data_IF_978298231789
#
_entry.id   IF_978298231789
#
_cell.length_a   1.000
_cell.length_b   1.000
_cell.length_c   1.000
_cell.angle_alpha   90.00
_cell.angle_beta   90.00
_cell.angle_gamma   90.00
#
_symmetry.space_group_name_H-M   'P 1'
#
loop_
_entity.id
_entity.type
_entity.pdbx_description
1 polymer ?
#
# COMPACT_ATOMS: atom_id res chain seq x y z
N UNK A 1 0.03 -4.26 -4.12
CA UNK A 1 -1.43 -3.19 -4.27
C UNK A 1 -0.41 -1.81 -4.14
N UNK A 2 -0.84 -1.18 -5.16
CA UNK A 2 -0.60 0.53 -4.71
C UNK A 2 -1.36 0.76 -3.60
N UNK A 3 -0.46 1.94 -2.82
CA UNK A 3 -0.99 3.38 -1.80
C UNK A 3 -2.17 3.93 -2.50
N UNK A 4 -3.15 4.31 -1.87
CA UNK A 4 -3.86 5.58 -2.05
C UNK A 4 -4.23 5.99 -0.93
N UNK A 5 -4.73 7.45 -1.06
CA UNK A 5 -4.81 8.35 0.07
C UNK A 5 -6.30 8.81 -0.72
N UNK A 6 -6.98 8.45 0.65
CA UNK A 6 -8.65 8.78 1.07
C UNK A 6 -8.97 8.58 2.16
N UNK A 7 -10.25 9.50 2.12
CA UNK A 7 -11.18 9.09 3.64
C UNK A 7 -11.62 7.52 3.37
N UNK A 8 -11.57 6.57 4.60
CA UNK A 8 -12.08 5.82 4.57
C UNK A 8 -12.95 5.13 5.88
N UNK A 9 -14.20 4.39 6.08
CA UNK A 9 -14.82 4.05 7.20
C UNK A 9 -14.89 2.63 7.91
N UNK A 10 -15.18 2.71 8.93
CA UNK A 10 -14.83 1.35 9.49
C UNK A 10 -15.74 1.19 10.71
N UNK A 11 -16.56 0.44 10.62
CA UNK A 11 -17.52 0.23 11.99
C UNK A 11 -16.83 -0.98 12.96
N UNK A 12 -17.40 -0.66 14.13
CA UNK A 12 -17.25 -2.20 14.91
C UNK A 12 -18.39 -2.09 15.86
N UNK A 13 -18.69 -3.02 16.42
CA UNK A 13 -20.16 -3.64 17.22
C UNK A 13 -19.44 -3.69 18.94
N UNK A 14 -19.08 -2.79 19.21
CA UNK A 14 -18.30 -2.41 20.54
C UNK A 14 -18.59 -0.78 20.53
N UNK A 15 -18.31 -0.48 22.24
CA UNK A 15 -18.18 0.73 22.95
C UNK A 15 -16.73 1.07 22.90
N UNK A 16 -15.99 1.41 22.66
CA UNK A 16 -14.63 1.24 22.61
C UNK A 16 -14.27 3.08 22.69
N UNK A 17 -14.83 3.82 22.72
CA UNK A 17 -14.85 5.38 22.40
C UNK A 17 -13.19 5.58 23.93
N UNK A 18 -13.71 5.17 24.73
CA UNK A 18 -12.40 5.39 26.26
C UNK A 18 -11.01 4.83 25.59
N UNK A 19 -10.96 4.30 24.50
CA UNK A 19 -9.73 4.02 23.95
C UNK A 19 -9.31 5.17 23.16
N UNK A 20 -9.94 5.99 22.72
CA UNK A 20 -9.64 6.91 21.68
C UNK A 20 -9.51 8.61 22.16
N UNK A 21 -9.09 8.69 23.52
CA UNK A 21 -9.32 10.28 23.82
C UNK A 21 -9.12 10.86 22.28
N UNK A 22 -9.54 12.23 22.33
CA UNK A 22 -9.03 13.40 21.32
C UNK A 22 -7.37 13.62 21.79
N UNK A 23 -6.99 13.91 20.40
CA UNK A 23 -5.70 14.08 20.62
C UNK A 23 -4.74 12.90 20.58
N UNK A 24 -4.83 11.99 20.86
CA UNK A 24 -4.40 10.75 21.26
C UNK A 24 -3.53 10.34 20.22
N UNK A 25 -2.10 9.57 20.40
CA UNK A 25 -1.49 9.03 18.99
C UNK A 25 -1.88 7.65 19.53
N UNK A 26 -2.16 6.68 18.39
CA UNK A 26 -2.32 4.77 18.87
C UNK A 26 -1.83 4.58 17.73
N UNK A 27 -1.29 3.07 17.66
CA UNK A 27 -0.63 2.51 16.20
C UNK A 27 -2.20 1.15 16.17
N UNK A 28 -2.55 0.88 15.04
CA UNK A 28 -2.88 -0.16 14.91
C UNK A 28 -1.77 -1.49 14.42
N UNK A 29 -1.93 -2.17 15.26
CA UNK A 29 -0.62 -3.35 14.60
C UNK A 29 -1.95 -4.27 13.67
N UNK A 30 -2.71 -4.76 14.15
CA UNK A 30 -3.47 -6.04 13.12
C UNK A 30 -4.19 -4.99 11.47
N UNK A 31 -4.02 -5.62 10.69
CA UNK A 31 -4.42 -4.84 9.20
C UNK A 31 -5.87 -5.24 9.70
N UNK A 32 -6.27 -3.60 8.64
CA UNK A 32 -7.39 -3.28 8.75
C UNK A 32 -8.33 -3.48 8.23
N UNK A 33 -9.33 -4.15 7.99
CA UNK A 33 -10.56 -3.93 6.79
C UNK A 33 -11.70 -2.65 7.14
N UNK A 34 -11.55 -2.03 5.72
CA UNK A 34 -12.57 -0.47 6.00
C UNK A 34 -13.42 -0.75 4.25
N UNK A 35 -13.86 0.45 4.21
CA UNK A 35 -14.78 0.50 3.74
C UNK A 35 -14.12 2.89 2.63
N UNK A 36 -14.59 2.84 1.51
CA UNK A 36 -15.00 3.96 0.98
C UNK A 36 -16.45 4.37 0.66
N UNK A 37 -17.32 3.12 1.11
CA UNK A 37 -18.62 3.54 0.87
C UNK A 37 -19.37 3.41 2.22
N UNK A 38 -19.95 4.72 2.26
CA UNK A 38 -20.94 4.49 4.30
C UNK A 38 -22.08 3.65 3.97
N UNK A 39 -22.89 3.44 2.99
CA UNK A 39 -24.04 2.31 2.73
C UNK A 39 -23.74 1.09 3.24
N UNK A 40 -22.58 0.56 3.00
CA UNK A 40 -21.43 -0.79 3.59
C UNK A 40 -22.06 -0.81 4.75
N UNK A 41 -21.70 0.24 6.19
CA UNK A 41 -21.69 0.09 7.17
C UNK A 41 -23.13 0.17 8.01
N UNK A 42 -23.88 0.04 6.90
CA UNK A 42 -25.18 0.12 7.51
C UNK A 42 -25.74 -1.57 7.54
N UNK A 43 -25.08 -2.55 7.21
CA UNK A 43 -24.93 -3.88 7.21
C UNK A 43 -24.78 -4.00 8.37
N UNK A 44 -25.46 -5.68 9.62
CA UNK A 44 -25.58 -5.66 10.66
C UNK A 44 -24.03 -6.58 10.70
N UNK A 45 -23.45 -6.92 9.66
CA UNK A 45 -22.00 -7.60 10.23
C UNK A 45 -21.10 -6.77 10.42
N UNK A 46 -21.33 -5.12 10.18
CA UNK A 46 -20.16 -4.26 9.91
C UNK A 46 -20.30 -3.35 11.79
N UNK A 47 -21.21 -1.96 11.13
CA UNK A 47 -21.40 -1.15 11.84
C UNK A 47 -23.31 -1.46 12.69
N UNK A 48 -24.33 -1.79 11.34
CA UNK A 48 -25.67 -2.03 11.72
C UNK A 48 -25.90 -0.44 12.66
N UNK A 49 -27.14 -0.72 12.77
CA UNK A 49 -27.69 0.18 13.42
C UNK A 49 -28.64 0.35 15.19
N UNK A 50 -27.82 -0.47 15.53
CA UNK A 50 -28.34 -0.67 16.70
C UNK A 50 -27.36 -1.66 17.75
N UNK A 51 -27.68 -1.48 18.95
CA UNK A 51 -26.85 -1.41 20.29
C UNK A 51 -25.11 -0.65 20.26
N UNK A 52 -24.27 -0.87 21.25
CA UNK A 52 -22.98 -0.25 21.77
C UNK A 52 -22.02 -0.18 20.23
N UNK A 53 -22.33 0.66 19.41
CA UNK A 53 -20.85 1.02 18.60
C UNK A 53 -20.25 1.99 18.66
N UNK A 54 -18.76 2.04 17.60
CA UNK A 54 -18.11 2.80 17.21
C UNK A 54 -17.60 3.14 15.70
N UNK A 55 -18.05 4.26 15.26
CA UNK A 55 -17.62 4.28 13.85
C UNK A 55 -16.58 5.17 14.01
N UNK A 56 -15.60 4.96 13.11
CA UNK A 56 -14.50 5.44 12.55
C UNK A 56 -14.40 6.08 11.23
N UNK A 57 -14.43 7.40 10.90
CA UNK A 57 -13.77 8.05 9.68
C UNK A 57 -12.13 8.32 9.88
N UNK A 58 -11.74 8.15 8.83
CA UNK A 58 -9.95 7.94 8.82
C UNK A 58 -9.28 8.66 7.62
N UNK A 59 -8.65 9.68 7.78
CA UNK A 59 -8.11 10.00 6.49
C UNK A 59 -6.70 9.14 6.77
N UNK A 60 -6.45 8.16 5.31
CA UNK A 60 -5.44 7.25 5.32
C UNK A 60 -4.76 7.46 4.02
N UNK A 61 -2.94 7.17 3.59
CA UNK A 61 -2.22 7.57 2.95
C UNK A 61 -2.13 6.35 2.77
N UNK A 62 -2.25 5.10 3.20
CA UNK A 62 -1.67 4.06 3.27
C UNK A 62 -2.28 2.61 2.17
N UNK A 63 -3.69 3.02 2.36
CA UNK A 63 -4.69 2.28 2.06
C UNK A 63 -4.58 1.28 0.58
N UNK A 64 -5.03 0.14 0.74
CA UNK A 64 -5.12 -0.78 -0.39
C UNK A 64 -6.04 -1.03 -0.86
N UNK A 65 -6.27 -0.74 -2.39
CA UNK A 65 -7.67 -1.25 -3.02
C UNK A 65 -7.79 -2.54 -3.42
N UNK A 66 -8.53 -3.46 -2.51
CA UNK A 66 -8.67 -4.91 -2.49
C UNK A 66 -9.44 -5.39 -3.19
N UNK A 67 -11.06 -4.48 -3.44
CA UNK A 67 -12.04 -4.64 -3.84
C UNK A 67 -11.96 -5.92 -5.44
N UNK A 68 -11.15 -5.83 -6.02
CA UNK A 68 -10.87 -6.82 -7.36
C UNK A 68 -10.32 -7.86 -6.53
N UNK A 69 -10.39 -8.29 -5.63
CA UNK A 69 -9.56 -9.16 -4.86
C UNK A 69 -10.85 -9.88 -4.11
N UNK A 70 -11.95 -9.06 -3.21
CA UNK A 70 -12.61 -9.14 -2.24
C UNK A 70 -13.91 -10.67 -2.78
N UNK A 71 -14.45 -11.05 -1.90
CA UNK A 71 -15.08 -12.22 -2.29
C UNK A 71 -16.60 -11.16 -2.60
N UNK A 72 -16.47 -10.17 -1.88
CA UNK A 72 -17.78 -9.34 -1.77
C UNK A 72 -17.55 -7.83 -2.42
N UNK A 73 -17.22 -8.28 -3.65
CA UNK A 73 -17.13 -6.54 -4.49
C UNK A 73 -18.16 -5.50 -4.01
N UNK A 74 -19.09 -5.81 -3.62
CA UNK A 74 -20.09 -4.30 -3.51
C UNK A 74 -19.49 -3.68 -2.17
N UNK A 75 -18.49 -4.02 -1.60
CA UNK A 75 -17.74 -3.15 0.08
C UNK A 75 -16.97 -2.06 -0.10
N UNK A 76 -17.20 -2.13 -1.17
CA UNK A 76 -15.63 -1.19 -1.99
C UNK A 76 -14.33 -1.57 -0.65
N UNK A 77 -14.02 -2.56 -0.71
CA UNK A 77 -12.88 -3.12 0.48
C UNK A 77 -11.68 -2.09 0.51
N UNK A 78 -11.10 -1.73 1.42
CA UNK A 78 -9.91 -1.14 1.35
C UNK A 78 -9.28 -1.58 2.87
N UNK A 79 -7.91 -2.04 2.71
CA UNK A 79 -7.27 -2.82 3.72
C UNK A 79 -6.37 -1.98 4.24
N UNK A 80 -6.07 -1.44 5.10
CA UNK A 80 -5.51 -0.35 5.98
C UNK A 80 -4.07 -1.21 6.69
N UNK A 81 -2.78 -1.50 5.94
CA UNK A 81 -1.77 -2.07 6.31
C UNK A 81 -1.48 -2.65 8.25
N UNK A 82 -1.08 -3.10 8.56
CA UNK A 82 -0.57 -3.46 10.11
C UNK A 82 0.66 -2.00 10.12
N UNK A 83 0.67 -2.31 11.67
CA UNK A 83 1.58 -1.13 12.12
C UNK A 83 1.38 0.41 11.68
N UNK A 84 0.07 0.87 11.21
CA UNK A 84 -0.01 2.30 11.21
C UNK A 84 -0.27 2.76 12.08
N UNK A 85 -0.05 4.19 12.39
CA UNK A 85 -0.28 5.26 13.70
C UNK A 85 -0.93 6.32 13.16
N UNK A 86 -2.03 6.46 14.02
CA UNK A 86 -3.47 7.33 13.56
C UNK A 86 -3.32 8.40 14.93
N UNK A 87 -3.38 9.39 14.93
CA UNK A 87 -3.89 10.86 15.46
C UNK A 87 -5.40 10.65 15.48
N UNK A 88 -6.09 11.03 16.91
CA UNK A 88 -7.31 11.02 17.63
C UNK A 88 -7.33 12.53 17.13
N UNK A 89 -8.46 12.91 15.63
CA UNK A 89 -8.49 14.57 15.88
C UNK A 89 -9.67 14.90 16.40
N UNK A 90 -10.92 14.27 15.81
CA UNK A 90 -11.90 14.31 16.97
C UNK A 90 -12.90 13.33 17.22
N UNK A 91 -13.61 13.79 18.17
CA UNK A 91 -14.70 12.61 18.47
C UNK A 91 -15.87 13.58 18.92
N UNK A 92 -17.65 12.33 18.16
CA UNK A 92 -18.74 12.90 18.54
C UNK A 92 -19.43 11.44 19.32
N UNK A 93 -20.10 12.13 20.58
CA UNK A 93 -20.73 10.83 21.00
C UNK A 93 -22.27 11.43 20.95
N UNK A 94 -23.28 10.40 20.70
CA UNK A 94 -24.32 10.59 19.85
C UNK A 94 -25.60 9.47 21.27
N UNK A 95 -25.93 9.90 22.34
CA UNK A 95 -26.08 8.96 23.10
C UNK A 95 -25.25 8.05 23.80
N UNK A 96 -25.65 6.91 24.79
CA UNK A 96 -24.92 6.41 25.34
C UNK A 96 -23.95 5.41 24.39
N UNK A 97 -25.01 4.78 23.27
CA UNK A 97 -24.62 3.38 22.68
C UNK A 97 -23.61 4.01 21.09
N UNK A 98 -23.86 4.99 20.82
CA UNK A 98 -22.69 5.12 19.33
C UNK A 98 -22.15 6.61 19.49
N UNK A 99 -20.79 6.08 19.29
CA UNK A 99 -19.49 7.06 18.87
C UNK A 99 -19.28 7.24 17.78
N UNK A 100 -19.17 8.24 16.97
CA UNK A 100 -18.43 8.60 15.57
C UNK A 100 -16.59 8.97 16.65
N UNK A 101 -15.50 8.68 15.74
CA UNK A 101 -14.42 8.64 15.92
C UNK A 101 -13.20 9.38 14.57
N UNK A 102 -12.87 10.52 14.37
CA UNK A 102 -12.07 10.74 13.45
C UNK A 102 -10.43 10.79 13.56
N UNK A 103 -9.81 9.62 12.88
CA UNK A 103 -8.57 9.56 12.81
C UNK A 103 -7.73 10.06 11.31
N UNK A 104 -6.97 10.66 11.83
CA UNK A 104 -5.49 11.04 11.03
C UNK A 104 -4.21 9.71 10.97
N UNK A 105 -4.06 9.36 9.67
CA UNK A 105 -3.06 8.80 9.42
C UNK A 105 -1.64 9.39 9.88
N UNK A 106 -0.91 8.82 10.50
CA UNK A 106 0.61 9.73 10.57
C UNK A 106 1.45 9.05 10.01
N UNK A 107 2.45 9.79 8.74
CA UNK A 107 3.37 9.40 8.08
C UNK A 107 4.03 8.85 8.60
N UNK A 108 5.02 7.25 8.56
CA UNK A 108 5.95 6.83 9.34
C UNK A 108 7.14 7.87 9.32
N UNK A 109 7.96 7.78 9.69
CA UNK A 109 9.33 8.82 9.16
C UNK A 109 10.28 7.88 8.17
N UNK A 110 9.91 6.56 7.99
CA UNK A 110 10.45 5.53 7.15
C UNK A 110 9.63 4.44 6.80
N UNK A 111 9.90 4.30 5.18
CA UNK A 111 9.06 3.35 4.94
C UNK A 111 8.95 2.36 5.76
N UNK A 112 7.77 2.07 5.84
CA UNK A 112 7.51 0.06 6.80
C UNK A 112 7.96 -1.11 5.75
N UNK A 113 7.55 -1.19 4.32
CA UNK A 113 8.37 -2.40 3.40
C UNK A 113 8.78 -1.52 2.37
N UNK A 114 10.21 -1.25 1.97
CA UNK A 114 10.58 -1.27 0.66
C UNK A 114 10.20 -2.24 -0.43
N UNK A 115 10.10 -1.66 -1.39
CA UNK A 115 9.90 -2.50 -2.76
C UNK A 115 11.12 -3.05 -3.33
N UNK A 116 11.41 -4.11 -3.51
CA UNK A 116 12.65 -4.50 -4.07
C UNK A 116 12.34 -3.76 -5.27
N UNK A 117 13.67 -2.83 -5.80
CA UNK A 117 14.07 -2.25 -7.19
C UNK A 117 14.19 -3.06 -8.31
N UNK A 118 13.24 -2.83 -8.97
CA UNK A 118 13.06 -3.70 -9.90
C UNK A 118 14.08 -3.63 -10.64
N UNK A 119 14.97 -4.86 -11.27
CA UNK A 119 16.23 -4.51 -12.45
C UNK A 119 15.47 -3.57 -13.65
N UNK A 120 16.11 -3.16 -13.49
CA UNK A 120 15.99 -2.30 -14.98
C UNK A 120 16.10 -3.24 -15.76
N UNK A 121 15.69 -3.07 -17.13
CA UNK A 121 16.11 -3.63 -18.12
C UNK A 121 17.41 -3.81 -18.82
N UNK A 122 18.25 -4.80 -18.75
CA UNK A 122 19.76 -4.65 -19.00
C UNK A 122 19.99 -3.67 -20.23
N UNK A 123 20.56 -2.66 -20.49
CA UNK A 123 21.00 -2.28 -22.10
C UNK A 123 21.24 -3.35 -23.01
N UNK A 124 20.49 -3.47 -23.60
CA UNK A 124 20.63 -4.61 -24.56
C UNK A 124 22.06 -4.34 -25.26
N UNK A 125 22.48 -5.57 -25.50
CA UNK A 125 24.13 -5.47 -25.80
C UNK A 125 24.41 -5.44 -27.46
N UNK A 126 24.40 -4.13 -27.86
CA UNK A 126 25.10 -3.55 -29.10
C UNK A 126 25.99 -4.49 -29.55
N UNK A 127 24.98 -5.32 -30.25
CA UNK A 127 26.14 -6.64 -31.42
C UNK A 127 26.74 -5.48 -32.33
N UNK A 128 28.57 -5.13 -31.81
CA UNK A 128 29.21 -4.63 -32.72
C UNK A 128 30.06 -5.39 -33.74
N UNK A 129 29.38 -5.50 -35.24
CA UNK A 129 29.89 -6.38 -35.91
C UNK A 129 30.95 -6.66 -35.78
N UNK A 130 31.67 -8.06 -35.98
CA UNK A 130 33.31 -8.35 -36.02
C UNK A 130 34.00 -7.60 -37.00
N UNK A 131 34.61 -7.04 -37.33
CA UNK A 131 36.13 -6.45 -37.98
C UNK A 131 36.22 -8.31 -39.06
N UNK A 132 36.36 -7.87 -40.30
CA UNK A 132 36.51 -8.84 -41.28
C UNK A 132 37.89 -9.26 -40.68
N UNK A 133 38.40 -10.71 -40.65
CA UNK A 133 39.57 -10.84 -40.30
C UNK A 133 40.39 -11.05 -41.91
N UNK A 134 41.83 -10.27 -41.56
CA UNK A 134 41.83 -10.24 -42.69
C UNK A 134 43.40 -11.00 -42.78
N UNK A 135 43.52 -12.54 -43.87
CA UNK A 135 44.54 -13.58 -43.81
C UNK A 135 46.20 -12.78 -44.22
N UNK A 136 46.99 -13.90 -42.97
CA UNK A 136 48.10 -13.26 -43.02
C UNK A 136 48.85 -13.23 -44.44
N UNK A 137 49.45 -12.16 -44.75
CA UNK A 137 50.33 -11.62 -45.88
C UNK A 137 51.36 -12.55 -45.96
N UNK A 138 51.45 -12.85 -47.09
CA UNK A 138 52.34 -14.11 -47.87
C UNK A 138 53.59 -13.06 -48.25
N UNK A 139 54.69 -13.30 -47.49
CA UNK A 139 56.02 -12.44 -47.51
C UNK A 139 57.05 -13.48 -48.55
N UNK A 140 56.81 -12.72 -49.93
CA UNK A 140 57.68 -13.49 -50.80
C UNK A 140 58.77 -12.98 -50.86
N UNK A 141 59.68 -12.21 -49.87
CA UNK A 141 61.37 -12.09 -50.47
C UNK A 141 62.33 -13.06 -49.24
N UNK A 142 62.06 -14.11 -49.09
CA UNK A 142 63.48 -15.09 -48.71
C UNK A 142 63.25 -16.27 -49.33
N UNK A 143 63.72 -16.28 -51.04
CA UNK A 143 64.26 -17.42 -51.53
C UNK A 143 65.05 -16.48 -53.17
N UNK A 144 66.14 -16.03 -52.96
CA UNK A 144 67.62 -15.70 -53.15
C UNK A 144 68.61 -15.34 -52.57
N UNK A 145 68.97 -16.66 -51.89
CA UNK A 145 70.73 -16.58 -51.66
C UNK A 145 70.59 -17.90 -50.94
N UNK A 146 70.79 -19.43 -52.01
CA UNK A 146 72.12 -20.38 -52.12
C UNK A 146 72.06 -21.03 -52.98
N UNK A 147 73.02 -20.58 -53.47
CA UNK A 147 73.90 -21.33 -55.05
C UNK A 147 74.24 -22.62 -55.36
#
# INVERSE_FOLDING_TARGET
LPSMTRTVYRGVKKDIRHEYPEGRTLVWWGFSSCTSKLSVLQNEQFLGMTGPRTFFTIECDSGKDIQKYSCYPVEDEILLPAARQFKVVSRLSQGEDFCMIQLKEIQPPFPLIELVPQPSPSPAMHIVPKPPIQPPGRNIQKLIDIG
#
